data_IF_158965928051
#
_entry.id   IF_158965928051
#
_cell.length_a   1.000
_cell.length_b   1.000
_cell.length_c   1.000
_cell.angle_alpha   90.00
_cell.angle_beta   90.00
_cell.angle_gamma   90.00
#
_symmetry.space_group_name_H-M   'P 1'
#
loop_
_entity.id
_entity.type
_entity.pdbx_description
1 polymer ?
#
# COMPACT_ATOMS: atom_id res chain seq x y z
N UNK A 1 -3.19 -4.59 11.31
CA UNK A 1 -2.27 -5.39 10.26
C UNK A 1 -3.45 -6.23 8.98
N UNK A 2 -2.79 -6.32 7.84
CA UNK A 2 -3.73 -7.06 7.06
C UNK A 2 -3.54 -8.74 7.53
N UNK A 3 -3.59 -9.56 6.42
CA UNK A 3 -4.11 -11.22 6.63
C UNK A 3 -2.80 -11.63 6.95
N UNK A 4 -1.56 -11.22 7.51
CA UNK A 4 -0.52 -11.30 7.94
C UNK A 4 -0.29 -12.22 7.58
N UNK A 5 0.12 -12.56 6.09
CA UNK A 5 0.96 -13.48 5.16
C UNK A 5 2.57 -12.95 5.09
N UNK A 6 3.14 -13.94 4.68
CA UNK A 6 4.51 -13.12 4.43
C UNK A 6 5.04 -12.79 3.23
N UNK A 7 5.20 -11.00 2.84
CA UNK A 7 5.30 -10.21 1.95
C UNK A 7 6.29 -10.99 0.90
N UNK A 8 6.11 -11.50 -0.29
CA UNK A 8 6.94 -12.13 -1.29
C UNK A 8 7.04 -11.40 -2.55
N UNK A 9 5.98 -10.54 -2.87
CA UNK A 9 6.02 -9.39 -3.86
C UNK A 9 5.77 -8.17 -3.81
N UNK A 10 6.53 -7.14 -4.31
CA UNK A 10 6.48 -5.51 -3.86
C UNK A 10 6.67 -5.04 -5.44
N UNK A 11 5.74 -4.04 -5.71
CA UNK A 11 5.56 -3.27 -6.66
C UNK A 11 5.42 -1.75 -6.16
N UNK A 12 6.14 -1.34 -5.81
CA UNK A 12 6.38 0.37 -5.16
C UNK A 12 6.50 1.39 -6.49
N UNK A 13 5.85 2.26 -6.57
CA UNK A 13 6.23 3.50 -7.29
C UNK A 13 7.57 4.13 -7.04
N UNK A 14 8.29 4.46 -7.97
CA UNK A 14 9.35 5.36 -7.19
C UNK A 14 8.98 6.75 -7.17
N UNK A 15 7.97 7.27 -7.29
CA UNK A 15 7.25 8.37 -6.48
C UNK A 15 6.97 8.32 -5.13
N UNK A 16 6.86 6.73 -5.15
CA UNK A 16 6.59 6.58 -2.92
C UNK A 16 7.40 7.07 -2.18
N UNK A 17 7.08 8.13 -1.32
CA UNK A 17 8.19 7.67 -0.38
C UNK A 17 8.32 7.11 0.75
N UNK A 18 9.09 5.74 0.23
CA UNK A 18 8.16 4.56 1.43
C UNK A 18 10.05 4.60 2.11
N UNK A 19 11.26 5.33 2.17
CA UNK A 19 12.39 5.17 2.66
C UNK A 19 11.90 6.26 4.26
N UNK A 20 10.89 7.08 3.87
CA UNK A 20 10.94 7.77 5.63
C UNK A 20 10.39 7.44 6.26
N UNK A 21 11.50 7.24 6.85
CA UNK A 21 11.54 6.16 8.75
C UNK A 21 10.82 7.00 9.31
N UNK A 22 10.75 8.20 9.48
CA UNK A 22 9.73 9.33 10.28
C UNK A 22 8.36 9.00 10.22
N UNK A 23 8.09 8.29 9.11
CA UNK A 23 5.95 8.32 8.86
C UNK A 23 5.42 6.90 9.75
N UNK A 24 4.97 6.94 11.02
CA UNK A 24 4.34 5.75 11.81
C UNK A 24 3.25 5.91 10.87
N UNK A 25 2.53 4.47 10.87
CA UNK A 25 1.22 4.35 10.33
C UNK A 25 1.09 4.81 9.20
N UNK A 26 1.66 4.04 8.20
CA UNK A 26 1.52 4.24 6.82
C UNK A 26 0.49 2.79 6.63
N UNK A 27 -0.53 3.07 5.42
CA UNK A 27 -1.31 2.30 4.60
C UNK A 27 -0.67 2.14 3.24
N UNK A 28 -1.30 1.05 2.39
CA UNK A 28 -0.72 1.14 1.07
C UNK A 28 -2.29 1.21 -0.35
N UNK A 29 -1.85 1.97 -0.92
CA UNK A 29 -2.94 1.73 -1.88
C UNK A 29 -2.45 1.42 -3.66
N UNK A 30 -3.00 1.13 -4.17
CA UNK A 30 -2.75 0.68 -5.72
C UNK A 30 -3.43 2.06 -6.47
N UNK A 31 -2.42 2.98 -7.49
CA UNK A 31 -3.21 3.72 -8.38
C UNK A 31 -2.66 3.59 -9.35
N UNK A 32 -3.90 3.40 -10.62
CA UNK A 32 -4.29 3.08 -11.15
C UNK A 32 -3.21 4.31 -12.43
N UNK A 33 -3.12 5.22 -12.36
CA UNK A 33 -2.57 6.82 -12.68
C UNK A 33 -0.79 6.80 -13.04
N UNK A 34 -0.57 5.68 -12.18
CA UNK A 34 0.80 5.08 -12.37
C UNK A 34 1.22 3.73 -12.80
N UNK A 35 0.13 3.37 -13.27
CA UNK A 35 0.33 1.48 -14.49
C UNK A 35 -0.26 0.61 -12.62
N UNK A 36 -0.86 1.02 -11.41
CA UNK A 36 -1.17 0.03 -10.77
C UNK A 36 -0.53 -0.54 -9.60
N UNK A 37 1.05 0.59 -9.97
CA UNK A 37 1.83 0.63 -8.70
C UNK A 37 1.51 1.20 -7.28
N UNK A 38 2.41 0.31 -5.84
CA UNK A 38 1.74 0.77 -5.07
C UNK A 38 2.30 2.04 -4.49
N UNK A 39 1.42 2.45 -3.90
CA UNK A 39 2.02 4.12 -3.21
C UNK A 39 1.90 3.96 -1.49
N UNK A 40 2.45 4.59 -1.00
CA UNK A 40 2.13 5.17 0.99
C UNK A 40 1.10 6.15 0.49
N UNK A 41 0.51 5.97 2.24
CA UNK A 41 -1.27 6.86 1.53
C UNK A 41 -1.13 6.70 3.40
N UNK A 42 -1.68 7.77 4.58
CA UNK A 42 -2.22 8.07 5.76
C UNK A 42 -3.55 6.77 5.68
N UNK A 43 -3.30 6.02 6.75
CA UNK A 43 -4.32 4.81 7.14
C UNK A 43 -5.71 6.07 7.40
N UNK A 44 -5.64 7.51 8.08
CA UNK A 44 -6.52 7.78 8.35
C UNK A 44 -7.74 8.30 6.81
N UNK A 45 -6.63 7.98 5.58
CA UNK A 45 -7.48 8.97 4.23
C UNK A 45 -8.47 7.78 3.65
N UNK A 46 -9.76 8.21 3.39
CA UNK A 46 -11.19 7.82 2.92
C UNK A 46 -10.81 7.59 1.45
N UNK A 47 -10.28 6.15 1.08
CA UNK A 47 -10.58 5.39 -0.14
C UNK A 47 -11.56 4.45 -0.76
N UNK A 48 -11.65 4.30 -0.95
CA UNK A 48 -12.24 2.24 -1.94
C UNK A 48 -10.92 1.68 -1.86
N UNK A 49 -11.66 0.21 -1.38
CA UNK A 49 -10.66 -0.76 -1.27
C UNK A 49 -10.83 -2.06 -1.56
N UNK A 50 -10.25 -2.80 -1.70
CA UNK A 50 -10.55 -4.47 -2.24
C UNK A 50 -10.50 -5.53 -1.14
N UNK A 51 -11.44 -6.07 -1.45
CA UNK A 51 -11.50 -7.42 -0.18
C UNK A 51 -11.34 -8.55 -1.04
N UNK A 52 -10.16 -9.42 -0.07
CA UNK A 52 -9.68 -10.67 -0.76
C UNK A 52 -10.42 -11.57 0.68
N UNK A 53 -10.65 -12.94 0.27
CA UNK A 53 -10.71 -14.05 0.98
C UNK A 53 -9.74 -15.57 0.70
N UNK A 54 -9.52 -15.71 1.34
CA UNK A 54 -8.42 -17.28 1.71
C UNK A 54 -9.72 -18.05 1.11
N UNK A 55 -9.27 -19.12 0.38
CA UNK A 55 -10.23 -20.20 -0.52
C UNK A 55 -9.67 -21.86 0.64
#
# INVERSE_FOLDING_TARGET
MADKKKLSYKDWSLSSNITDILVTHNCVYVSEAIGYQWMVTSCSDKMNFVCYKAG
#
